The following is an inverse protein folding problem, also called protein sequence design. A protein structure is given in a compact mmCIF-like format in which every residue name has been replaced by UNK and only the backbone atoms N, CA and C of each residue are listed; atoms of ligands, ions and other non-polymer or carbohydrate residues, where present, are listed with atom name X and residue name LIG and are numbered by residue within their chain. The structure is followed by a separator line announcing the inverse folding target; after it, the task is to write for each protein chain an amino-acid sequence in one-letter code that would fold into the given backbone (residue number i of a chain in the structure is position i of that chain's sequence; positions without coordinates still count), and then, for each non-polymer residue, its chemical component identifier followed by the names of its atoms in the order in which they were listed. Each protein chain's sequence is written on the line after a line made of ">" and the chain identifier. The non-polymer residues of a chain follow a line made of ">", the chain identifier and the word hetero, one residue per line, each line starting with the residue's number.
data_IF_941475174025
#
_entry.id   IF_941475174025
#
_cell.length_a   1.000
_cell.length_b   1.000
_cell.length_c   1.000
_cell.angle_alpha   90.00
_cell.angle_beta   90.00
_cell.angle_gamma   90.00
#
_symmetry.space_group_name_H-M   'P 1'
#
loop_
_entity.id
_entity.type
_entity.pdbx_description
1 polymer ?
#
# COMPACT_ATOMS: atom_id res chain seq x y z
N UNK A 1 -17.67 6.23 -7.38
CA UNK A 1 -16.23 6.05 -6.47
C UNK A 1 -15.82 4.69 -7.75
N UNK A 2 -15.15 5.38 -8.68
CA UNK A 2 -14.57 4.62 -9.34
C UNK A 2 -12.61 5.36 -9.67
N UNK A 3 -12.15 4.75 -8.25
CA UNK A 3 -10.79 4.93 -8.25
C UNK A 3 -9.84 3.80 -9.45
N UNK A 4 -8.68 4.63 -10.23
CA UNK A 4 -7.96 4.17 -11.35
C UNK A 4 -7.71 2.01 -10.77
N UNK A 5 -8.08 1.01 -11.53
CA UNK A 5 -7.90 -0.20 -11.15
C UNK A 5 -6.65 -0.41 -10.32
N UNK A 6 -6.47 -1.38 -9.67
CA UNK A 6 -5.91 -2.01 -8.84
C UNK A 6 -4.40 -2.81 -10.15
N UNK A 7 -3.34 -1.94 -9.84
CA UNK A 7 -1.88 -2.73 -10.62
C UNK A 7 -1.10 -2.74 -9.68
N UNK A 8 -0.21 -3.72 -10.48
CA UNK A 8 0.88 -4.21 -9.70
C UNK A 8 1.96 -3.48 -9.20
N UNK A 9 2.28 -3.02 -8.33
CA UNK A 9 3.68 -2.67 -8.21
C UNK A 9 4.48 -3.78 -6.97
N UNK A 10 5.95 -3.11 -7.06
CA UNK A 10 7.15 -3.44 -6.78
C UNK A 10 6.78 -2.79 -5.04
N UNK A 11 7.65 -3.88 -3.84
CA UNK A 11 7.31 -3.36 -2.41
C UNK A 11 8.85 -3.12 -2.38
N UNK A 12 9.56 -3.04 -3.17
CA UNK A 12 11.18 -2.03 -2.95
C UNK A 12 11.19 -0.90 -3.20
N UNK A 13 9.77 -0.14 -4.17
CA UNK A 13 9.57 1.17 -4.88
C UNK A 13 8.29 1.63 -3.87
N UNK A 14 8.17 1.16 -3.15
CA UNK A 14 7.69 1.79 -1.73
C UNK A 14 7.85 2.71 -0.62
N UNK A 15 7.58 3.45 -0.56
CA UNK A 15 7.96 4.47 0.78
C UNK A 15 6.79 4.40 1.56
N UNK A 16 7.24 3.89 2.77
CA UNK A 16 6.80 3.41 3.61
C UNK A 16 5.70 4.88 4.49
N UNK A 17 4.77 5.58 4.77
CA UNK A 17 4.23 6.57 5.13
C UNK A 17 4.05 6.86 6.71
N UNK A 18 3.93 5.45 7.33
CA UNK A 18 3.61 4.66 8.61
C UNK A 18 4.91 4.55 9.22
N UNK A 19 4.68 4.49 10.48
CA UNK A 19 6.42 4.40 11.58
C UNK A 19 5.77 3.16 12.19
N UNK A 20 4.47 2.96 12.80
CA UNK A 20 4.08 2.21 13.45
C UNK A 20 3.09 1.12 12.82
N UNK A 21 3.60 -0.13 13.09
CA UNK A 21 2.87 -1.43 12.95
C UNK A 21 2.28 -2.29 13.48
N UNK A 22 1.18 -2.40 14.08
CA UNK A 22 0.66 -3.38 15.07
C UNK A 22 0.60 -4.73 14.89
N UNK A 23 1.41 -5.40 15.29
CA UNK A 23 2.15 -6.97 14.92
C UNK A 23 0.64 -7.68 15.54
N UNK A 24 0.25 -7.60 16.70
CA UNK A 24 -1.34 -8.08 16.91
C UNK A 24 -2.44 -8.38 15.91
N UNK A 25 -1.96 -7.04 15.22
CA UNK A 25 -3.53 -7.16 14.28
C UNK A 25 -2.45 -7.79 12.69
N UNK A 26 -1.08 -7.97 12.83
CA UNK A 26 -0.87 -8.57 11.56
C UNK A 26 -1.25 -9.97 11.49
N UNK A 27 -0.53 -10.84 12.85
CA UNK A 27 -1.29 -12.18 13.24
C UNK A 27 -2.18 -12.72 13.43
N UNK A 28 -3.01 -11.66 13.81
CA UNK A 28 -4.48 -12.37 13.72
C UNK A 28 -5.27 -12.96 13.05
N UNK A 29 -5.87 -14.10 13.47
CA UNK A 29 -6.11 -15.11 12.31
C UNK A 29 -7.55 -14.99 11.62
N UNK A 30 -8.36 -13.58 12.19
CA UNK A 30 -9.60 -13.24 11.54
C UNK A 30 -9.62 -12.28 11.90
N UNK A 31 -7.83 -11.67 11.09
CA UNK A 31 -7.69 -10.52 10.54
C UNK A 31 -8.88 -10.17 9.08
N UNK A 32 -10.21 -9.97 9.30
CA UNK A 32 -11.49 -9.02 8.53
C UNK A 32 -10.56 -7.85 8.25
N UNK A 33 -9.72 -7.78 7.35
CA UNK A 33 -9.43 -6.36 6.60
C UNK A 33 -10.74 -5.67 5.99
N UNK A 34 -11.03 -4.94 7.20
CA UNK A 34 -12.05 -4.04 6.88
C UNK A 34 -11.71 -2.75 5.93
N UNK A 35 -11.91 -2.96 5.04
CA UNK A 35 -11.50 -1.95 3.68
C UNK A 35 -11.33 -2.30 2.46
N UNK A 36 -10.59 -1.87 1.69
CA UNK A 36 -10.16 -1.61 0.41
C UNK A 36 -9.47 -2.89 0.28
N UNK A 37 -9.80 -4.11 -0.69
CA UNK A 37 -8.96 -4.94 -1.00
C UNK A 37 -7.47 -4.85 -1.11
N UNK A 38 -7.06 -3.67 -1.73
CA UNK A 38 -5.93 -2.95 -2.40
C UNK A 38 -5.18 -2.43 -1.55
N UNK A 39 -4.56 -1.85 -1.40
CA UNK A 39 -3.39 -0.92 -0.70
C UNK A 39 -3.12 0.26 -1.18
N UNK A 40 -3.19 1.61 -1.07
CA UNK A 40 -3.79 3.15 -1.43
C UNK A 40 -1.52 3.02 -1.33
N UNK A 41 -1.69 3.40 -2.62
CA UNK A 41 -0.50 3.99 -2.84
C UNK A 41 -0.89 5.63 -3.73
N UNK A 42 0.11 6.83 -3.04
CA UNK A 42 0.23 7.88 -3.81
C UNK A 42 1.47 8.22 -4.80
N UNK A 43 1.49 8.35 -6.09
CA UNK A 43 2.48 8.67 -6.61
C UNK A 43 2.60 10.06 -6.65
N UNK A 44 3.83 10.84 -6.12
CA UNK A 44 3.91 12.03 -5.97
C UNK A 44 5.27 12.24 -5.93
N UNK A 45 5.65 13.43 -7.03
CA UNK A 45 6.92 14.07 -6.93
C UNK A 45 8.30 12.93 -7.39
N UNK A 46 7.64 11.69 -8.16
CA UNK A 46 8.71 10.54 -8.82
C UNK A 46 8.75 9.41 -7.61
N UNK A 47 8.13 9.95 -6.24
CA UNK A 47 7.93 8.64 -5.13
C UNK A 47 6.58 7.97 -5.73
N UNK A 48 6.75 6.67 -4.73
CA UNK A 48 5.72 5.70 -4.44
C UNK A 48 5.03 5.54 -3.38
N UNK A 49 4.21 6.54 -2.36
CA UNK A 49 4.22 6.23 -1.06
C UNK A 49 2.70 5.44 -0.62
N UNK A 50 3.34 4.22 -0.37
CA UNK A 50 2.27 3.80 0.61
C UNK A 50 1.50 4.59 1.92
N UNK A 51 0.14 5.04 1.43
CA UNK A 51 -1.04 5.54 2.37
C UNK A 51 -1.29 5.03 3.44
N UNK A 52 -2.09 3.58 2.31
CA UNK A 52 -2.34 2.96 3.14
C UNK A 52 -2.31 1.21 3.03
N UNK A 53 -2.46 0.31 3.75
CA UNK A 53 -1.98 -1.38 3.61
C UNK A 53 -0.93 -1.83 4.05
N UNK A 54 -0.40 -1.04 4.97
CA UNK A 54 1.15 -1.20 5.02
C UNK A 54 1.40 -2.90 5.96
N UNK A 55 0.25 -3.42 6.61
CA UNK A 55 -0.02 -4.87 6.96
C UNK A 55 -0.25 -5.80 6.00
N UNK A 56 -0.33 -5.42 4.82
CA UNK A 56 -1.02 -5.76 3.45
C UNK A 56 0.86 -6.09 2.87
N UNK A 57 1.16 -5.05 2.74
CA UNK A 57 2.51 -4.83 1.72
C UNK A 57 3.35 -5.45 2.67
N UNK A 58 3.51 -5.86 4.23
CA UNK A 58 4.68 -6.44 5.01
C UNK A 58 3.98 -8.47 4.90
N UNK A 59 2.52 -8.20 4.91
CA UNK A 59 2.44 -9.70 4.98
C UNK A 59 2.85 -10.49 3.82
N UNK A 60 2.63 -9.96 2.75
CA UNK A 60 3.29 -9.97 1.45
C UNK A 60 4.79 -10.27 1.04
N UNK A 61 4.92 -9.51 2.05
CA UNK A 61 7.00 -9.40 1.99
C UNK A 61 7.54 -10.83 2.76
N UNK A 62 6.71 -10.89 4.06
CA UNK A 62 6.79 -12.09 5.12
C UNK A 62 6.56 -13.63 3.95
N UNK A 63 5.68 -13.16 3.31
CA UNK A 63 4.88 -14.63 2.55
C UNK A 63 6.05 -14.88 1.39
N UNK A 64 7.53 -13.82 1.16
CA UNK A 64 8.42 -14.26 -0.12
C UNK A 64 7.96 -13.36 -1.77
N UNK A 65 6.98 -12.86 -1.05
CA UNK A 65 6.20 -11.98 -2.61
C UNK A 65 6.71 -10.60 -2.38
N UNK A 66 7.54 -10.22 -4.15
CA UNK A 66 8.16 -8.84 -3.94
C UNK A 66 7.11 -8.00 -4.92
N UNK A 67 5.88 -8.07 -5.03
CA UNK A 67 5.01 -7.17 -5.40
C UNK A 67 3.64 -7.26 -4.87
N UNK A 68 3.01 -6.20 -4.67
CA UNK A 68 1.52 -6.06 -4.19
C UNK A 68 0.44 -5.19 -5.09
N UNK A 69 -1.08 -5.84 -5.36
CA UNK A 69 -1.64 -5.06 -6.45
C UNK A 69 -2.14 -3.86 -5.70
N UNK A 70 -1.94 -2.34 -6.16
CA UNK A 70 -2.70 -1.58 -5.11
C UNK A 70 -3.35 -0.43 -6.23
N UNK A 71 -4.11 0.13 -5.52
CA UNK A 71 -4.80 1.80 -5.53
C UNK A 71 -3.72 2.95 -5.88
N UNK A 72 -3.25 3.17 -7.48
CA UNK A 72 -2.12 4.40 -7.23
C UNK A 72 -3.31 6.13 -7.20
N UNK A 73 -3.29 6.58 -6.91
CA UNK A 73 -3.63 8.03 -6.75
C UNK A 73 -2.27 8.59 -7.05
N UNK A 74 -1.90 9.23 -8.76
CA UNK A 74 -1.10 10.18 -9.10
C UNK A 74 -1.88 11.68 -8.90
N UNK A 75 -0.68 12.20 -7.81
CA UNK A 75 -0.84 14.00 -7.69
C UNK A 75 -0.03 14.38 -8.67
N UNK A 76 -0.20 15.19 -9.79
CA UNK A 76 0.57 16.02 -10.47
C UNK A 76 1.04 17.22 -9.37
N UNK A 77 2.44 17.92 -8.80
CA UNK A 77 2.10 19.43 -8.68
C UNK A 77 1.56 20.71 -8.76
N UNK A 78 0.81 20.75 -8.17
CA UNK A 78 -0.09 22.04 -8.44
C UNK A 78 0.42 23.41 -8.28
N UNK A 79 1.12 23.59 -9.49
CA UNK A 79 1.58 24.79 -9.54
C UNK A 79 3.06 25.21 -9.27
N UNK A 80 3.89 25.55 -9.95
CA UNK A 80 4.91 26.90 -10.16
C UNK A 80 3.78 28.72 -10.00
#
# INVERSE_FOLDING_TARGET
>A
MGGDPPRPLRLDQLITTKRELALDKLLAEDSTFYGDLFPHVVQWNGGLYLEDGLHRALRAALQGRNQIHARVLVLTPQGE
#
